data_IF_278769676795
#
_entry.id   IF_278769676795
#
_cell.length_a   1.000
_cell.length_b   1.000
_cell.length_c   1.000
_cell.angle_alpha   90.00
_cell.angle_beta   90.00
_cell.angle_gamma   90.00
#
_symmetry.space_group_name_H-M   'P 1'
#
loop_
_entity.id
_entity.type
_entity.pdbx_description
1 polymer ?
#
# COMPACT_ATOMS: atom_id res chain seq x y z
N UNK A 1 10.30 -55.99 7.83
CA UNK A 1 9.39 -55.17 8.78
C UNK A 1 9.78 -53.46 7.61
N UNK A 2 8.66 -53.03 7.54
CA UNK A 2 8.99 -51.27 7.36
C UNK A 2 7.14 -51.00 6.82
N UNK A 3 6.76 -50.49 8.26
CA UNK A 3 5.44 -50.11 8.45
C UNK A 3 5.76 -49.09 9.06
N UNK A 4 5.53 -47.41 8.99
CA UNK A 4 5.10 -46.43 9.55
C UNK A 4 5.37 -45.32 9.13
N UNK A 5 5.97 -44.87 8.02
CA UNK A 5 6.19 -43.38 7.03
C UNK A 5 5.11 -43.19 6.36
N UNK A 6 3.29 -43.30 6.49
CA UNK A 6 2.61 -43.16 5.40
C UNK A 6 1.41 -42.29 6.06
N UNK A 7 1.61 -41.94 7.29
CA UNK A 7 0.02 -41.07 7.88
C UNK A 7 0.17 -39.65 8.37
N UNK A 8 1.50 -39.18 8.46
CA UNK A 8 1.49 -37.41 8.49
C UNK A 8 1.01 -36.77 6.84
N UNK A 9 1.70 -37.61 5.85
CA UNK A 9 1.55 -36.85 4.55
C UNK A 9 -0.10 -35.85 4.42
N UNK A 10 -1.44 -36.94 4.97
CA UNK A 10 -2.60 -36.94 4.62
C UNK A 10 -3.18 -35.55 5.17
N UNK A 11 -2.78 -35.66 6.48
CA UNK A 11 -3.22 -34.25 7.55
C UNK A 11 -2.55 -32.85 7.10
N UNK A 12 -1.62 -32.88 6.51
CA UNK A 12 -1.39 -31.90 6.32
C UNK A 12 -1.57 -31.27 4.53
N UNK A 13 -2.28 -31.95 4.16
CA UNK A 13 -2.87 -31.46 2.85
C UNK A 13 -3.75 -31.25 2.75
N UNK A 14 -4.68 -31.87 3.73
CA UNK A 14 -6.09 -31.24 4.07
C UNK A 14 -6.21 -29.60 4.49
N UNK A 15 -5.43 -29.39 5.35
CA UNK A 15 -5.32 -27.94 5.92
C UNK A 15 -4.86 -26.86 5.06
N UNK A 16 -3.89 -27.52 3.64
CA UNK A 16 -3.40 -26.30 2.85
C UNK A 16 -4.44 -26.42 1.90
N UNK A 17 -5.29 -27.31 1.66
CA UNK A 17 -6.22 -27.05 0.30
C UNK A 17 -7.33 -26.29 0.71
N UNK A 18 -7.86 -25.94 2.35
CA UNK A 18 -8.87 -25.73 3.18
C UNK A 18 -8.65 -23.93 3.00
N UNK A 19 -7.04 -24.11 3.65
CA UNK A 19 -6.75 -22.11 4.04
C UNK A 19 -6.78 -21.53 2.03
N UNK A 20 -6.29 -22.49 0.83
CA UNK A 20 -6.68 -21.86 -0.40
C UNK A 20 -7.77 -20.88 -0.50
N UNK A 21 -8.44 -22.22 -0.64
CA UNK A 21 -9.79 -22.09 -0.96
C UNK A 21 -10.93 -21.02 -0.05
N UNK A 22 -10.60 -21.05 1.43
CA UNK A 22 -10.79 -19.51 2.07
C UNK A 22 -10.46 -18.56 1.44
N UNK A 23 -9.24 -18.61 1.41
CA UNK A 23 -8.58 -17.08 0.89
C UNK A 23 -8.79 -16.78 -0.86
N UNK A 24 -9.49 -17.54 -1.38
CA UNK A 24 -9.70 -17.25 -2.82
C UNK A 24 -10.93 -16.70 -2.68
N UNK A 25 -12.25 -17.24 -2.00
CA UNK A 25 -13.33 -16.60 -1.09
C UNK A 25 -13.28 -15.20 -0.65
N UNK A 26 -12.39 -14.97 0.36
CA UNK A 26 -11.63 -13.93 1.10
C UNK A 26 -11.87 -12.46 0.15
N UNK A 27 -10.66 -13.26 -1.10
CA UNK A 27 -10.32 -12.12 -2.07
C UNK A 27 -11.69 -11.79 -2.87
N UNK A 28 -12.29 -12.56 -3.31
CA UNK A 28 -13.78 -11.95 -3.97
C UNK A 28 -14.51 -11.40 -3.67
N UNK A 29 -14.57 -11.81 -1.94
CA UNK A 29 -15.14 -10.81 -0.66
C UNK A 29 -14.66 -9.18 -0.66
N UNK A 30 -13.49 -9.13 -0.34
CA UNK A 30 -12.76 -8.37 -0.71
C UNK A 30 -12.83 -7.17 -1.85
N UNK A 31 -12.28 -7.83 -2.71
CA UNK A 31 -11.80 -7.10 -3.72
C UNK A 31 -12.92 -6.88 -4.70
N UNK A 32 -14.13 -7.21 -4.32
CA UNK A 32 -15.61 -7.42 -5.52
C UNK A 32 -15.80 -5.57 -5.60
N UNK A 33 -16.45 -5.30 -7.33
CA UNK A 33 -17.13 -4.59 -7.70
C UNK A 33 -18.64 -4.78 -6.93
N UNK A 34 -18.97 -3.31 -5.95
CA UNK A 34 -20.08 -3.19 -5.74
C UNK A 34 -21.09 -2.82 -6.79
N UNK A 35 -22.50 -2.69 -6.25
CA UNK A 35 -23.85 -2.57 -6.97
C UNK A 35 -23.41 -0.54 -7.12
N UNK A 36 -23.72 -0.21 -8.25
CA UNK A 36 -23.50 1.66 -8.05
C UNK A 36 -24.88 2.12 -7.23
N UNK A 37 -25.73 1.01 -7.09
CA UNK A 37 -27.14 1.57 -7.00
C UNK A 37 -28.02 0.99 -5.86
N UNK A 38 -28.95 1.41 -4.70
CA UNK A 38 -29.70 0.58 -3.89
C UNK A 38 -29.00 0.50 -2.92
N UNK A 39 -27.52 1.49 -2.54
CA UNK A 39 -27.08 2.40 -1.03
C UNK A 39 -27.73 3.18 -0.68
N UNK A 40 -28.22 3.34 0.55
CA UNK A 40 -28.62 4.39 1.03
C UNK A 40 -28.19 4.49 2.73
N UNK A 41 -28.02 5.85 3.28
CA UNK A 41 -27.81 6.58 4.20
C UNK A 41 -26.51 5.57 4.71
N UNK A 42 -26.73 4.51 5.76
CA UNK A 42 -25.67 3.45 6.49
C UNK A 42 -24.89 2.90 5.89
N UNK A 43 -26.05 2.12 4.98
CA UNK A 43 -25.04 1.05 4.10
C UNK A 43 -24.63 1.44 2.82
N UNK A 44 -25.05 2.98 2.36
CA UNK A 44 -24.06 3.57 1.37
C UNK A 44 -22.83 4.29 2.59
N UNK A 45 -22.79 4.67 3.60
CA UNK A 45 -21.35 5.02 4.12
C UNK A 45 -20.36 3.47 4.34
N UNK A 46 -21.05 2.59 4.60
CA UNK A 46 -20.49 1.25 4.83
C UNK A 46 -19.80 0.93 3.22
N UNK A 47 -20.27 1.10 2.55
CA UNK A 47 -19.73 1.01 0.92
C UNK A 47 -19.18 1.88 0.79
N UNK A 48 -18.70 2.93 0.89
CA UNK A 48 -17.90 4.02 0.34
C UNK A 48 -16.85 3.77 1.52
N UNK A 49 -17.23 3.25 3.00
CA UNK A 49 -15.47 2.81 3.84
C UNK A 49 -14.91 1.58 3.05
N UNK A 50 -15.56 0.66 2.53
CA UNK A 50 -15.31 -0.59 2.07
C UNK A 50 -13.98 -0.13 0.87
N UNK A 51 -14.43 0.19 0.00
CA UNK A 51 -13.34 0.89 -1.11
C UNK A 51 -13.02 1.94 -0.21
N UNK A 52 -12.57 3.15 0.54
CA UNK A 52 -11.57 3.23 1.33
C UNK A 52 -10.89 2.45 1.98
N UNK A 53 -11.18 1.05 2.51
CA UNK A 53 -10.32 -0.13 2.79
C UNK A 53 -9.38 -0.75 1.82
N UNK A 54 -9.26 -0.51 1.02
CA UNK A 54 -8.94 -1.65 -0.45
C UNK A 54 -7.33 -0.26 -0.87
N UNK A 55 -7.22 0.84 -0.34
CA UNK A 55 -5.83 1.68 0.14
C UNK A 55 -4.76 0.85 0.29
N UNK A 56 -3.56 1.56 0.11
CA UNK A 56 -2.17 0.90 0.79
C UNK A 56 -2.14 1.49 2.01
N UNK A 57 -1.30 1.01 3.02
CA UNK A 57 -1.01 1.03 4.22
C UNK A 57 0.42 1.01 4.58
N UNK A 58 1.03 1.50 5.49
CA UNK A 58 2.17 0.73 5.37
C UNK A 58 1.99 -1.13 6.10
N UNK A 59 2.98 -1.71 6.20
CA UNK A 59 2.57 -3.16 6.42
C UNK A 59 1.56 -4.03 6.10
N UNK A 60 0.33 -3.16 5.49
CA UNK A 60 -1.08 -3.55 5.35
C UNK A 60 -1.57 -3.55 6.98
N UNK A 61 -0.79 -2.23 7.84
CA UNK A 61 -1.86 -2.32 8.81
C UNK A 61 -3.15 -2.29 8.95
N UNK A 62 -3.32 -1.17 7.69
CA UNK A 62 -4.71 -0.40 7.83
C UNK A 62 -5.20 0.20 9.13
N UNK A 63 -4.59 1.36 9.46
CA UNK A 63 -3.90 2.24 10.64
C UNK A 63 -5.26 3.34 10.38
N UNK A 64 -6.61 2.68 9.96
CA UNK A 64 -8.26 3.68 10.48
C UNK A 64 -8.77 3.42 10.85
N UNK A 65 -9.65 4.20 11.63
CA UNK A 65 -11.49 4.16 12.04
C UNK A 65 -11.87 5.08 11.40
N UNK A 66 -13.51 4.47 11.24
CA UNK A 66 -13.78 5.51 10.26
C UNK A 66 -15.20 6.00 11.35
N UNK A 67 -15.53 7.14 11.34
CA UNK A 67 -16.82 7.43 12.02
C UNK A 67 -17.89 7.80 10.66
N UNK A 68 -19.28 7.38 10.96
CA UNK A 68 -19.94 8.16 10.02
C UNK A 68 -21.28 8.43 10.50
N UNK A 69 -21.77 9.67 9.55
CA UNK A 69 -22.49 10.66 10.49
C UNK A 69 -22.88 11.38 8.85
N UNK A 70 -24.41 11.43 8.73
CA UNK A 70 -25.25 11.63 8.05
C UNK A 70 -24.54 12.44 6.75
N UNK A 71 -24.07 13.19 6.47
CA UNK A 71 -23.50 14.03 5.18
C UNK A 71 -21.57 13.86 5.61
N UNK A 72 -20.97 13.35 6.79
CA UNK A 72 -20.07 13.14 6.95
C UNK A 72 -19.21 11.73 7.21
N UNK A 73 -18.02 11.79 6.15
CA UNK A 73 -17.58 10.48 6.80
C UNK A 73 -16.02 10.84 7.52
N UNK A 74 -15.66 10.50 9.23
CA UNK A 74 -13.99 10.70 9.82
C UNK A 74 -13.23 9.91 9.61
N UNK A 75 -11.72 10.07 9.08
CA UNK A 75 -10.82 9.07 9.18
C UNK A 75 -9.74 9.56 10.00
N UNK A 76 -10.01 8.57 11.53
CA UNK A 76 -9.16 8.65 12.47
C UNK A 76 -8.04 7.70 12.35
N UNK A 77 -6.67 8.27 12.72
CA UNK A 77 -5.45 7.32 12.85
C UNK A 77 -5.63 6.28 14.25
N UNK A 78 -5.70 5.03 13.76
CA UNK A 78 -5.63 4.13 14.49
C UNK A 78 -4.25 3.57 14.85
N UNK A 79 -4.00 4.36 16.51
CA UNK A 79 -2.19 4.45 16.64
C UNK A 79 -1.97 2.89 17.40
N UNK A 80 -3.19 2.14 17.32
CA UNK A 80 -2.84 0.51 18.30
C UNK A 80 -2.49 -0.39 16.83
N UNK A 81 -2.38 0.21 15.88
CA UNK A 81 -1.91 -0.17 14.77
C UNK A 81 -0.59 0.70 13.65
N UNK A 82 0.06 1.19 14.51
CA UNK A 82 1.41 1.91 14.13
C UNK A 82 2.49 1.14 13.84
N UNK A 83 3.32 1.33 13.28
CA UNK A 83 4.95 0.46 12.86
C UNK A 83 5.89 1.43 13.82
N UNK A 84 6.03 1.79 14.98
CA UNK A 84 7.32 2.52 15.52
C UNK A 84 8.63 2.40 14.99
N UNK A 85 9.00 1.18 15.07
CA UNK A 85 10.47 0.93 13.84
C UNK A 85 10.85 1.30 12.83
N UNK A 86 9.82 1.63 11.85
CA UNK A 86 9.77 2.11 10.70
C UNK A 86 9.65 3.40 10.53
N UNK A 87 7.90 3.87 11.27
CA UNK A 87 7.44 5.31 10.97
C UNK A 87 7.36 5.87 12.68
N UNK A 88 8.76 6.17 13.05
CA UNK A 88 8.65 6.90 14.53
C UNK A 88 7.54 8.17 14.73
N UNK A 89 7.32 8.23 13.62
CA UNK A 89 6.78 10.25 13.13
C UNK A 89 5.59 10.27 13.36
N UNK A 90 5.16 8.51 12.85
CA UNK A 90 3.62 8.21 12.29
C UNK A 90 2.91 9.02 11.07
N UNK A 91 4.26 9.52 10.33
CA UNK A 91 4.26 9.78 8.65
C UNK A 91 3.80 8.87 7.75
N UNK A 92 3.67 7.85 7.58
CA UNK A 92 2.90 6.86 6.73
C UNK A 92 1.88 6.51 7.19
N UNK A 93 1.29 6.80 8.70
CA UNK A 93 -0.65 6.15 9.20
C UNK A 93 -0.64 7.56 8.03
N UNK A 94 -0.28 8.93 8.34
CA UNK A 94 -1.11 9.99 7.23
C UNK A 94 -1.19 10.01 6.18
N UNK A 95 -0.14 9.38 5.69
CA UNK A 95 0.11 9.03 4.28
C UNK A 95 -0.95 8.15 3.97
N UNK A 96 -1.34 7.20 4.61
CA UNK A 96 -2.20 5.93 4.37
C UNK A 96 -3.97 5.98 4.44
N UNK A 97 -3.92 7.63 5.30
CA UNK A 97 -5.51 7.88 5.64
C UNK A 97 -5.51 8.52 3.86
N UNK A 98 -4.69 9.45 3.63
CA UNK A 98 -4.89 10.56 2.61
C UNK A 98 -4.90 9.22 1.59
N UNK A 99 -4.41 7.98 1.07
CA UNK A 99 -4.96 7.08 0.44
C UNK A 99 -6.12 6.75 0.35
N UNK A 100 -6.74 6.42 1.72
CA UNK A 100 -8.08 5.73 2.00
C UNK A 100 -9.10 6.82 1.87
N UNK A 101 -8.82 8.21 1.85
CA UNK A 101 -9.77 9.45 1.40
C UNK A 101 -9.68 9.53 0.13
N UNK A 102 -8.54 9.71 -0.37
CA UNK A 102 -8.80 9.24 -2.22
C UNK A 102 -9.53 8.44 -2.48
N UNK A 103 -9.60 7.12 -2.44
CA UNK A 103 -10.41 6.11 -2.68
C UNK A 103 -11.71 6.22 -2.33
N UNK A 104 -12.10 6.41 -1.14
CA UNK A 104 -13.00 6.89 -0.20
C UNK A 104 -14.32 8.06 -1.61
N UNK A 105 -13.12 8.83 -1.72
CA UNK A 105 -13.74 10.24 -2.87
C UNK A 105 -14.35 9.59 -4.34
N UNK A 106 -13.50 8.86 -4.73
CA UNK A 106 -13.85 8.50 -6.09
C UNK A 106 -14.62 7.37 -6.28
N UNK A 107 -15.18 6.46 -4.85
CA UNK A 107 -16.33 5.74 -4.52
C UNK A 107 -17.07 7.08 -4.36
N UNK A 108 -17.43 7.63 -3.28
CA UNK A 108 -18.56 8.48 -2.98
C UNK A 108 -18.90 9.31 -4.61
N UNK A 109 -18.08 9.65 -5.68
CA UNK A 109 -18.09 10.45 -6.82
C UNK A 109 -19.62 9.02 -8.09
N UNK A 110 -18.80 8.31 -7.80
CA UNK A 110 -19.73 6.86 -8.51
C UNK A 110 -20.76 6.55 -7.97
N UNK A 111 -21.31 7.05 -6.42
CA UNK A 111 -22.48 6.87 -6.14
C UNK A 111 -23.35 8.41 -6.16
N UNK A 112 -23.16 9.40 -6.54
CA UNK A 112 -23.81 10.34 -6.92
C UNK A 112 -23.20 11.26 -5.72
N UNK A 113 -22.10 11.48 -4.98
CA UNK A 113 -22.23 12.12 -3.69
C UNK A 113 -20.48 12.99 -4.32
N UNK A 114 -20.40 13.75 -4.05
CA UNK A 114 -19.21 14.93 -4.25
C UNK A 114 -18.66 14.99 -2.86
N UNK A 115 -17.59 14.38 -2.92
CA UNK A 115 -16.49 14.37 -1.11
C UNK A 115 -15.61 15.51 -1.52
N UNK A 116 -15.74 16.50 -0.18
CA UNK A 116 -14.72 17.29 0.22
C UNK A 116 -14.00 16.86 1.46
N UNK A 117 -12.88 16.61 1.06
CA UNK A 117 -11.76 15.90 2.35
C UNK A 117 -11.01 17.61 2.99
N UNK A 118 -11.11 17.83 4.32
CA UNK A 118 -10.43 18.79 5.05
C UNK A 118 -9.82 17.86 6.28
N UNK A 119 -8.46 18.49 6.66
CA UNK A 119 -7.81 18.15 7.91
C UNK A 119 -8.44 18.53 9.05
N UNK A 120 -8.63 17.80 10.17
CA UNK A 120 -8.98 18.53 10.94
C UNK A 120 -7.69 18.61 11.98
N UNK A 121 -7.15 19.35 12.38
CA UNK A 121 -5.87 19.47 13.48
C UNK A 121 -6.14 19.05 14.88
N UNK A 122 -7.58 19.74 14.93
CA UNK A 122 -7.49 19.67 16.43
C UNK A 122 -8.14 17.78 16.94
N UNK A 123 -8.29 17.16 16.21
CA UNK A 123 -8.70 15.65 16.81
C UNK A 123 -7.49 15.07 15.71
N UNK A 124 -6.43 15.41 14.83
CA UNK A 124 -5.65 14.35 14.01
C UNK A 124 -6.57 13.97 13.30
N UNK A 125 -7.50 14.03 12.38
CA UNK A 125 -8.19 13.25 11.75
C UNK A 125 -8.53 13.88 10.20
N UNK A 126 -9.08 13.07 9.03
CA UNK A 126 -9.72 13.78 7.85
C UNK A 126 -10.86 13.90 7.69
N UNK A 127 -11.62 14.66 8.13
CA UNK A 127 -13.15 14.92 7.62
C UNK A 127 -13.52 14.77 6.32
N UNK A 128 -13.99 14.44 5.69
CA UNK A 128 -15.12 13.94 4.02
C UNK A 128 -16.62 14.24 5.01
N UNK A 129 -16.87 15.76 3.84
CA UNK A 129 -18.36 16.01 3.74
C UNK A 129 -18.63 15.66 2.35
N UNK A 130 -20.01 15.17 2.35
CA UNK A 130 -20.96 14.70 1.00
C UNK A 130 -21.69 15.55 0.91
N UNK A 131 -21.88 15.65 -0.17
CA UNK A 131 -23.05 16.39 -0.87
C UNK A 131 -23.21 16.08 -2.74
N UNK A 132 -24.86 16.46 -2.93
CA UNK A 132 -25.40 15.42 -3.65
C UNK A 132 -24.64 15.68 -5.29
N UNK A 133 -24.23 15.10 -6.49
CA UNK A 133 -23.60 15.60 -7.41
C UNK A 133 -24.69 14.39 -8.55
N UNK A 134 -23.88 14.49 -9.73
CA UNK A 134 -24.61 13.37 -10.95
C UNK A 134 -23.90 12.14 -10.33
N UNK A 135 -23.84 11.42 -10.38
CA UNK A 135 -23.36 9.82 -10.19
C UNK A 135 -22.44 9.65 -11.36
N UNK A 136 -21.17 9.72 -11.40
CA UNK A 136 -19.91 9.19 -12.15
C UNK A 136 -18.94 7.86 -12.17
N UNK A 137 -19.19 6.97 -12.26
CA UNK A 137 -18.13 6.21 -12.46
C UNK A 137 -17.20 6.12 -12.87
N UNK A 138 -15.86 6.68 -12.84
CA UNK A 138 -14.26 7.22 -13.43
C UNK A 138 -13.36 6.01 -13.87
N UNK A 139 -12.75 6.30 -14.46
CA UNK A 139 -11.61 5.05 -14.65
C UNK A 139 -10.99 4.71 -13.53
N UNK A 140 -10.28 6.12 -12.91
CA UNK A 140 -10.11 6.07 -11.30
C UNK A 140 -10.68 4.70 -10.19
N UNK A 141 -12.25 5.31 -10.27
CA UNK A 141 -13.15 4.00 -9.74
C UNK A 141 -12.78 2.82 -9.86
N UNK A 142 -13.30 2.50 -11.14
CA UNK A 142 -12.96 1.19 -11.45
C UNK A 142 -11.69 0.38 -11.30
N UNK A 143 -10.86 1.30 -11.12
CA UNK A 143 -9.19 0.98 -10.98
C UNK A 143 -8.86 0.52 -9.55
N UNK A 144 -9.90 0.79 -8.54
CA UNK A 144 -9.62 0.49 -6.99
C UNK A 144 -9.44 -0.92 -6.71
N UNK A 145 -10.40 -1.70 -7.31
CA UNK A 145 -10.36 -2.99 -6.88
C UNK A 145 -9.28 -4.11 -7.86
N UNK A 146 -8.64 -3.23 -8.71
CA UNK A 146 -7.50 -3.96 -9.11
C UNK A 146 -5.88 -3.44 -9.04
N UNK A 147 -5.85 -2.02 -8.36
CA UNK A 147 -4.74 -1.52 -7.83
C UNK A 147 -4.23 -2.12 -6.50
N UNK A 148 -2.89 -2.70 -6.93
CA UNK A 148 -1.93 -3.41 -6.09
C UNK A 148 -0.90 -2.89 -5.96
N UNK A 149 0.53 -3.03 -4.71
CA UNK A 149 1.50 -2.93 -4.97
C UNK A 149 2.55 -4.02 -5.48
N UNK A 150 2.81 -4.33 -6.19
CA UNK A 150 3.28 -5.45 -7.19
C UNK A 150 5.08 -5.44 -6.81
N UNK A 151 5.30 -6.08 -5.83
CA UNK A 151 6.73 -7.03 -5.52
C UNK A 151 7.23 -7.89 -5.91
N UNK A 152 7.50 -8.05 -7.27
CA UNK A 152 7.83 -8.31 -8.58
C UNK A 152 8.56 -8.23 -9.50
N UNK A 153 9.66 -8.87 -10.03
CA UNK A 153 10.19 -7.92 -11.56
C UNK A 153 8.80 -7.39 -12.44
N UNK A 154 9.76 -6.01 -12.80
CA UNK A 154 8.93 -5.80 -14.36
C UNK A 154 9.69 -6.24 -15.27
N UNK A 155 9.01 -5.66 -16.85
CA UNK A 155 9.69 -6.19 -17.85
C UNK A 155 10.89 -5.11 -18.47
N UNK A 156 11.32 -4.32 -17.74
CA UNK A 156 12.22 -3.41 -17.63
C UNK A 156 12.02 -2.27 -19.19
N UNK A 157 11.21 -2.54 -20.01
CA UNK A 157 10.56 -1.49 -20.89
C UNK A 157 10.22 -0.23 -20.81
N UNK A 158 10.51 1.32 -20.75
CA UNK A 158 10.49 2.19 -20.70
C UNK A 158 8.45 2.69 -21.04
N UNK A 159 8.07 3.41 -20.82
CA UNK A 159 6.72 3.79 -20.12
C UNK A 159 6.25 5.10 -21.37
N UNK A 160 5.65 4.97 -22.11
CA UNK A 160 5.28 6.08 -23.51
C UNK A 160 4.84 7.21 -23.02
N UNK A 161 5.79 8.34 -23.34
CA UNK A 161 6.10 10.21 -22.50
C UNK A 161 3.83 10.21 -22.47
N UNK A 162 3.21 10.00 -23.38
CA UNK A 162 1.66 10.19 -23.13
C UNK A 162 1.22 9.68 -21.57
N UNK A 163 1.69 8.03 -21.49
CA UNK A 163 1.36 7.66 -19.96
C UNK A 163 1.73 7.98 -19.11
N UNK A 164 3.23 8.64 -18.99
CA UNK A 164 3.70 9.57 -18.04
C UNK A 164 3.41 10.69 -18.03
N UNK A 165 2.78 11.79 -18.44
CA UNK A 165 2.28 12.80 -18.63
C UNK A 165 0.75 12.85 -17.92
N UNK A 166 -0.23 11.13 -18.31
CA UNK A 166 -1.39 11.00 -17.51
C UNK A 166 -1.00 10.52 -15.95
N UNK A 167 0.42 9.93 -15.81
CA UNK A 167 0.88 9.79 -13.83
C UNK A 167 0.84 10.92 -13.39
N UNK A 168 1.85 11.82 -14.74
CA UNK A 168 1.93 13.27 -13.53
C UNK A 168 0.53 13.89 -13.33
N UNK A 169 -0.52 14.09 -14.52
CA UNK A 169 -1.62 15.02 -14.16
C UNK A 169 -2.41 14.54 -13.46
N UNK A 170 -2.30 12.40 -12.87
CA UNK A 170 -3.11 12.14 -11.94
C UNK A 170 -2.24 12.74 -10.53
N UNK A 171 -0.98 12.87 -10.21
CA UNK A 171 -0.36 13.02 -8.85
C UNK A 171 -0.04 14.67 -8.53
N UNK A 172 -0.96 15.25 -10.04
CA UNK A 172 -0.87 16.98 -9.71
C UNK A 172 -1.94 17.48 -8.42
N UNK A 173 -0.92 18.12 -7.42
CA UNK A 173 -1.44 19.05 -6.65
C UNK A 173 -0.81 20.24 -6.10
N UNK A 174 -1.27 21.25 -5.42
CA UNK A 174 -0.43 22.41 -5.07
C UNK A 174 0.08 22.01 -3.97
N UNK A 175 -0.02 20.96 -3.01
CA UNK A 175 0.62 21.19 -1.41
C UNK A 175 1.70 19.83 -1.62
N UNK A 176 1.70 19.42 -2.85
CA UNK A 176 2.73 18.06 -3.35
C UNK A 176 3.64 18.18 -4.48
N UNK A 177 4.83 18.19 -3.87
CA UNK A 177 5.67 17.67 -5.71
C UNK A 177 5.93 16.45 -5.87
N UNK A 178 5.36 16.11 -7.07
CA UNK A 178 5.87 14.72 -7.67
C UNK A 178 7.36 15.17 -8.18
N UNK A 179 7.91 13.61 -8.78
CA UNK A 179 9.02 13.83 -9.54
C UNK A 179 9.00 12.04 -10.06
N UNK A 180 9.14 12.26 -11.31
CA UNK A 180 9.24 10.87 -12.18
C UNK A 180 10.75 10.64 -12.55
N UNK A 181 11.70 9.80 -12.50
CA UNK A 181 12.32 9.79 -12.63
C UNK A 181 12.68 8.48 -13.38
N UNK A 182 13.23 8.58 -14.52
CA UNK A 182 13.08 7.47 -15.86
C UNK A 182 14.47 7.17 -16.05
N UNK A 183 15.12 8.19 -16.26
CA UNK A 183 16.41 7.60 -16.73
C UNK A 183 17.48 6.46 -16.08
N UNK A 184 18.28 5.94 -16.55
CA UNK A 184 19.20 4.93 -15.74
C UNK A 184 20.19 5.89 -14.81
N UNK A 185 20.84 6.70 -14.99
CA UNK A 185 21.65 7.62 -13.86
C UNK A 185 20.79 7.76 -12.42
N UNK A 186 19.88 8.15 -12.84
CA UNK A 186 19.05 8.68 -11.50
C UNK A 186 18.38 7.82 -10.79
N UNK A 187 17.95 6.36 -11.75
CA UNK A 187 17.53 4.71 -10.78
C UNK A 187 18.94 4.32 -10.43
N UNK A 188 19.85 4.17 -10.50
CA UNK A 188 21.01 3.63 -10.30
C UNK A 188 20.93 4.78 -8.62
N UNK A 189 21.37 5.86 -8.99
CA UNK A 189 20.86 7.05 -7.72
C UNK A 189 20.28 6.44 -6.73
N UNK A 190 19.34 6.19 -6.70
CA UNK A 190 17.69 5.75 -6.12
C UNK A 190 17.74 4.28 -5.21
N UNK A 191 18.79 3.49 -6.38
CA UNK A 191 19.19 2.06 -5.95
C UNK A 191 20.25 2.26 -4.97
N UNK A 192 21.32 2.62 -4.91
CA UNK A 192 22.22 3.18 -4.10
C UNK A 192 21.30 3.39 -2.60
N UNK A 193 20.71 4.60 -2.56
CA UNK A 193 19.62 5.17 -1.30
C UNK A 193 18.84 3.81 -0.78
N UNK A 194 18.11 2.77 -1.80
CA UNK A 194 17.53 1.65 -1.63
C UNK A 194 18.02 0.93 -0.53
N UNK A 195 19.48 0.61 -1.32
CA UNK A 195 20.13 -0.82 -1.11
C UNK A 195 20.81 -0.31 1.00
N UNK A 196 21.45 1.17 0.63
CA UNK A 196 21.79 1.77 2.14
C UNK A 196 20.64 1.80 3.14
N UNK A 197 19.65 2.12 2.56
CA UNK A 197 18.58 2.12 3.98
C UNK A 197 17.95 0.62 4.19
N UNK A 198 17.60 -0.15 3.25
CA UNK A 198 17.30 -1.83 3.23
C UNK A 198 18.66 -1.83 4.38
N UNK A 199 20.14 -2.08 4.12
CA UNK A 199 21.04 -2.54 4.93
C UNK A 199 20.93 -2.15 6.15
N UNK A 200 20.74 -0.98 6.44
CA UNK A 200 20.27 -0.52 7.68
C UNK A 200 19.11 -0.31 8.84
N UNK A 201 17.63 -0.96 7.96
CA UNK A 201 16.73 -1.72 8.43
C UNK A 201 16.73 -2.67 8.73
N UNK A 202 17.20 -3.42 8.10
CA UNK A 202 17.73 -5.15 8.24
C UNK A 202 18.82 -5.45 9.13
N UNK A 203 19.71 -4.49 9.90
CA UNK A 203 20.75 -4.84 10.84
C UNK A 203 19.83 -3.61 12.08
N UNK A 204 18.85 -3.33 11.88
CA UNK A 204 18.02 -2.75 13.25
C UNK A 204 16.63 -3.81 13.69
N UNK A 205 17.32 -5.06 14.83
CA UNK A 205 16.41 -5.29 15.19
C UNK A 205 14.91 -5.12 15.74
N UNK A 206 14.87 -4.28 16.03
CA UNK A 206 13.54 -3.45 16.45
C UNK A 206 12.66 -3.65 15.00
N UNK A 207 13.13 -2.72 13.36
CA UNK A 207 12.71 -3.09 12.48
C UNK A 207 12.36 -4.46 11.85
N UNK A 208 13.70 -5.83 12.47
CA UNK A 208 13.53 -6.62 11.77
C UNK A 208 12.22 -7.52 12.84
N UNK A 209 11.82 -7.32 13.87
CA UNK A 209 10.91 -8.10 14.50
C UNK A 209 9.58 -7.43 14.50
N UNK A 210 9.42 -5.87 14.65
CA UNK A 210 8.17 -5.56 13.67
C UNK A 210 7.59 -6.11 12.39
N UNK A 211 8.63 -6.13 11.52
CA UNK A 211 8.16 -6.78 9.70
C UNK A 211 7.43 -7.91 10.28
N UNK A 212 8.41 -8.74 11.00
CA UNK A 212 7.97 -10.02 11.42
C UNK A 212 6.80 -9.78 11.61
N UNK A 213 6.38 -9.37 12.89
CA UNK A 213 4.88 -9.51 13.70
C UNK A 213 3.56 -8.88 12.61
N UNK A 214 3.97 -8.15 11.25
CA UNK A 214 3.73 -8.41 10.24
C UNK A 214 3.14 -8.82 8.92
N UNK A 215 4.20 -9.94 8.59
CA UNK A 215 4.20 -11.31 7.55
C UNK A 215 3.22 -12.23 8.24
N UNK A 216 2.27 -12.65 6.90
CA UNK A 216 1.34 -13.37 6.94
C UNK A 216 2.02 -14.57 6.21
N UNK A 217 2.31 -15.78 6.73
CA UNK A 217 3.48 -16.61 5.89
C UNK A 217 2.58 -17.62 5.30
N UNK A 218 0.84 -17.54 5.43
CA UNK A 218 -0.30 -18.47 4.43
C UNK A 218 -1.28 -18.21 4.39
N UNK A 219 -1.98 -18.55 3.54
CA UNK A 219 -3.54 -17.97 3.36
C UNK A 219 -4.26 -18.15 4.60
N UNK A 220 -4.10 -19.00 5.21
CA UNK A 220 -5.03 -19.54 6.50
C UNK A 220 -4.86 -18.44 7.33
N UNK A 221 -3.56 -17.69 7.92
CA UNK A 221 -3.21 -16.62 8.71
C UNK A 221 -3.92 -14.99 8.08
N UNK A 222 -3.59 -15.31 6.63
CA UNK A 222 -4.13 -14.17 5.98
C UNK A 222 -5.83 -13.52 6.32
N UNK A 223 -6.53 -14.79 6.33
CA UNK A 223 -7.59 -14.74 6.01
C UNK A 223 -8.37 -14.43 7.63
N UNK A 224 -7.39 -15.13 8.68
CA UNK A 224 -7.70 -15.26 9.74
C UNK A 224 -7.45 -13.41 10.35
N UNK A 225 -6.74 -13.36 9.69
CA UNK A 225 -6.23 -12.02 10.22
C UNK A 225 -7.09 -10.46 9.68
N UNK A 226 -6.73 -10.74 7.97
CA UNK A 226 -7.00 -9.67 7.42
C UNK A 226 -6.85 -8.69 7.06
N UNK A 227 -5.31 -8.94 7.62
CA UNK A 227 -4.11 -7.49 7.37
C UNK A 227 -3.13 -8.27 7.22
N UNK A 228 -1.97 -7.47 7.34
CA UNK A 228 -0.50 -7.95 6.79
C UNK A 228 0.46 -7.77 5.76
N UNK A 229 1.77 -8.22 5.51
CA UNK A 229 1.95 -8.80 4.44
C UNK A 229 1.83 -10.10 4.14
N UNK A 230 1.32 -10.83 3.32
CA UNK A 230 0.68 -12.28 2.63
C UNK A 230 2.09 -12.19 1.76
N UNK A 231 2.67 -13.62 2.22
CA UNK A 231 3.79 -13.81 1.75
C UNK A 231 3.85 -13.92 0.23
N UNK A 232 2.62 -14.71 -0.61
CA UNK A 232 2.26 -14.20 -1.92
C UNK A 232 2.14 -13.27 -2.26
N UNK A 233 1.70 -12.23 -1.98
CA UNK A 233 1.61 -10.67 -2.25
C UNK A 233 3.06 -10.04 -2.62
N UNK A 234 4.01 -10.67 -2.11
CA UNK A 234 5.16 -10.38 -1.98
C UNK A 234 6.23 -11.20 -2.64
N UNK A 235 5.52 -11.99 -3.51
CA UNK A 235 6.30 -12.85 -4.55
C UNK A 235 7.10 -14.16 -3.94
N UNK A 236 6.78 -14.42 -2.13
CA UNK A 236 7.06 -15.16 -1.97
C UNK A 236 6.26 -16.54 -1.46
N UNK A 237 7.26 -17.76 -1.28
CA UNK A 237 6.59 -19.02 -0.54
C UNK A 237 5.20 -19.13 -0.12
N UNK A 238 4.66 -20.15 0.28
CA UNK A 238 4.28 -20.01 1.65
C UNK A 238 4.44 -21.28 2.45
N UNK A 239 4.20 -20.85 3.91
CA UNK A 239 5.00 -22.08 4.45
C UNK A 239 4.12 -22.03 5.49
N UNK A 240 3.64 -22.86 6.71
CA UNK A 240 3.41 -22.81 8.12
C UNK A 240 3.77 -22.06 8.75
N UNK A 241 2.91 -21.05 9.54
CA UNK A 241 3.73 -20.16 10.29
C UNK A 241 4.97 -20.28 11.47
N UNK A 242 4.77 -21.38 12.06
CA UNK A 242 5.55 -21.39 13.10
C UNK A 242 7.28 -22.13 11.88
N UNK A 243 7.49 -22.56 10.64
CA UNK A 243 8.48 -22.82 10.13
C UNK A 243 8.74 -21.36 9.39
N UNK A 244 7.60 -20.54 8.93
CA UNK A 244 8.24 -18.97 8.61
C UNK A 244 8.89 -18.41 9.68
N UNK A 245 8.25 -18.63 10.92
CA UNK A 245 8.67 -17.94 11.61
C UNK A 245 9.82 -17.92 12.57
N UNK A 246 10.65 -19.48 11.71
CA UNK A 246 11.89 -19.79 12.39
C UNK A 246 12.99 -19.79 11.09
N UNK A 247 12.37 -19.95 10.12
CA UNK A 247 13.59 -19.95 8.87
C UNK A 247 13.83 -18.39 8.25
N UNK A 248 12.48 -17.09 8.63
CA UNK A 248 12.37 -15.74 8.58
C UNK A 248 13.99 -15.42 8.97
N UNK A 249 14.82 -15.86 9.93
CA UNK A 249 16.09 -15.43 10.30
C UNK A 249 17.06 -15.90 9.15
N UNK A 250 17.29 -17.00 8.22
CA UNK A 250 18.28 -17.59 7.43
C UNK A 250 17.67 -17.03 6.39
N UNK A 251 16.61 -16.93 5.83
CA UNK A 251 16.31 -16.28 4.23
C UNK A 251 16.92 -15.03 4.37
N UNK A 252 15.52 -13.93 5.32
CA UNK A 252 15.59 -12.74 5.23
C UNK A 252 16.93 -12.20 6.48
N UNK A 253 17.72 -11.80 4.91
CA UNK A 253 18.82 -11.78 5.63
C UNK A 253 19.63 -9.99 4.62
N UNK A 254 20.48 -8.76 4.74
CA UNK A 254 20.35 -7.91 4.08
C UNK A 254 20.89 -7.93 2.94
N UNK A 255 21.82 -9.31 2.18
CA UNK A 255 22.53 -9.35 1.35
C UNK A 255 21.17 -9.55 0.36
N UNK A 256 20.41 -11.08 0.99
CA UNK A 256 19.18 -11.61 -0.23
C UNK A 256 18.15 -10.57 -0.42
N UNK A 257 17.88 -9.41 0.98
CA UNK A 257 16.81 -8.93 -0.17
C UNK A 257 17.49 -7.25 -1.06
N UNK A 258 18.59 -6.92 -0.53
CA UNK A 258 19.19 -5.83 -1.47
C UNK A 258 19.58 -6.65 -2.96
N UNK A 259 19.81 -7.73 -2.93
CA UNK A 259 19.92 -8.90 -4.17
C UNK A 259 18.69 -8.56 -4.88
N UNK A 260 17.38 -8.57 -4.38
CA UNK A 260 16.07 -8.37 -4.61
C UNK A 260 15.98 -6.69 -5.23
N UNK A 261 15.83 -5.84 -4.23
CA UNK A 261 16.02 -5.06 -4.90
C UNK A 261 16.58 -4.10 -6.17
N UNK A 262 18.00 -4.66 -5.92
CA UNK A 262 18.96 -4.30 -7.58
C UNK A 262 18.08 -4.97 -8.45
N UNK A 263 17.78 -6.35 -8.48
CA UNK A 263 16.87 -6.65 -9.53
C UNK A 263 15.23 -6.31 -9.97
N UNK A 264 14.67 -5.47 -8.85
CA UNK A 264 13.59 -5.10 -9.04
C UNK A 264 13.94 -3.72 -9.60
N UNK A 265 14.37 -3.17 -9.12
CA UNK A 265 14.58 -0.97 -9.51
C UNK A 265 15.68 -1.08 -11.00
N UNK A 266 16.47 -2.34 -11.49
CA UNK A 266 16.70 -2.11 -12.79
C UNK A 266 15.89 -2.84 -13.63
N UNK A 267 14.75 -3.93 -13.22
CA UNK A 267 13.52 -4.29 -13.88
C UNK A 267 12.32 -2.97 -14.11
N UNK A 268 12.34 -2.16 -13.67
CA UNK A 268 11.59 -0.55 -13.25
C UNK A 268 11.48 -0.14 -14.39
N UNK A 269 10.85 0.57 -14.85
CA UNK A 269 10.50 1.80 -15.81
C UNK A 269 10.88 3.44 -15.44
N UNK A 270 10.49 3.08 -14.02
CA UNK A 270 10.75 4.66 -13.58
C UNK A 270 10.56 4.54 -12.39
N UNK A 271 11.29 5.45 -11.15
CA UNK A 271 10.36 5.54 -9.68
C UNK A 271 9.99 7.30 -9.74
N UNK A 272 8.76 7.28 -8.99
CA UNK A 272 8.14 8.64 -8.31
C UNK A 272 8.87 8.79 -7.25
N UNK A 273 8.70 10.09 -6.69
CA UNK A 273 8.58 10.50 -5.56
C UNK A 273 7.78 11.59 -5.41
N UNK A 274 7.07 11.67 -4.02
CA UNK A 274 6.35 12.46 -3.92
C UNK A 274 7.05 13.23 -2.51
N UNK A 275 6.96 14.69 -2.65
CA UNK A 275 7.11 15.23 -1.57
C UNK A 275 6.39 16.16 -1.21
N UNK A 276 5.88 16.72 0.13
CA UNK A 276 4.94 17.52 0.77
C UNK A 276 5.59 19.11 0.67
N UNK A 277 5.23 20.34 0.61
CA UNK A 277 5.28 20.95 0.84
C UNK A 277 5.76 21.79 2.15
N UNK A 278 5.16 20.83 2.98
CA UNK A 278 5.63 21.06 4.41
C UNK A 278 5.88 19.39 4.97
N UNK A 279 6.38 19.80 6.32
CA UNK A 279 6.42 18.25 6.99
C UNK A 279 5.23 18.69 8.37
N UNK A 280 4.07 18.66 7.91
CA UNK A 280 3.38 18.20 8.89
C UNK A 280 1.87 17.31 8.23
N UNK A 281 0.99 16.85 9.33
CA UNK A 281 0.13 15.32 9.06
C UNK A 281 -0.95 16.24 7.60
N UNK A 282 -0.95 17.27 7.93
CA UNK A 282 -2.48 17.66 6.57
C UNK A 282 -1.69 17.69 5.38
N UNK A 283 -0.02 18.10 5.40
CA UNK A 283 0.65 17.70 4.06
C UNK A 283 0.94 16.15 3.34
N UNK A 284 1.33 15.32 4.65
CA UNK A 284 1.16 13.82 4.77
C UNK A 284 0.29 13.25 4.10
N UNK A 285 -1.38 13.52 4.41
CA UNK A 285 -2.67 13.41 4.07
C UNK A 285 -2.50 13.61 2.37
N UNK A 286 -2.00 14.43 2.07
CA UNK A 286 -2.23 14.87 0.48
C UNK A 286 -0.99 14.39 -0.20
N UNK A 287 -0.11 14.15 0.45
CA UNK A 287 0.79 13.06 -0.42
C UNK A 287 0.21 11.87 -0.65
N UNK A 288 -0.55 11.08 0.44
CA UNK A 288 -0.91 10.26 0.05
C UNK A 288 -2.01 10.16 -1.04
N UNK A 289 -3.05 11.18 -0.70
CA UNK A 289 -3.89 11.36 -1.81
C UNK A 289 -3.47 11.69 -3.22
N UNK A 290 -2.01 12.26 -3.17
CA UNK A 290 -1.30 12.52 -4.59
C UNK A 290 -1.10 11.19 -5.34
N UNK A 291 -0.27 9.87 -4.13
CA UNK A 291 -0.03 8.63 -4.49
C UNK A 291 -1.14 7.82 -5.05
N UNK A 292 -2.11 8.05 -4.31
CA UNK A 292 -3.15 7.14 -4.70
C UNK A 292 -3.76 7.60 -5.87
N UNK A 293 -4.23 8.78 -6.83
CA UNK A 293 -4.75 8.73 -7.86
C UNK A 293 -3.21 8.73 -8.78
N UNK A 294 -2.03 8.42 -8.79
CA UNK A 294 -1.04 8.00 -9.03
C UNK A 294 -1.36 6.33 -9.81
N UNK A 295 -1.18 5.41 -8.08
CA UNK A 295 -1.41 4.13 -8.37
C UNK A 295 -2.70 3.91 -8.87
N UNK A 296 -3.97 4.86 -8.75
CA UNK A 296 -5.04 4.35 -9.76
C UNK A 296 -4.73 4.73 -11.54
N UNK A 297 -4.30 5.69 -11.64
CA UNK A 297 -4.21 5.92 -12.79
C UNK A 297 -2.97 4.83 -13.58
N UNK A 298 -2.11 4.39 -12.74
CA UNK A 298 -1.44 3.79 -13.28
C UNK A 298 -1.49 2.06 -13.42
N UNK A 299 -2.76 2.22 -12.59
CA UNK A 299 -3.45 0.68 -12.72
C UNK A 299 -4.55 0.35 -14.11
N UNK A 300 -4.99 2.35 -14.65
CA UNK A 300 -5.40 2.24 -15.65
C UNK A 300 -4.75 2.25 -17.06
N UNK A 301 -3.15 2.28 -16.55
CA UNK A 301 -2.49 1.94 -17.74
C UNK A 301 -1.93 0.83 -17.89
N UNK A 302 -2.27 0.11 -16.47
CA UNK A 302 -1.89 -1.81 -16.45
C UNK A 302 -0.41 -1.44 -16.18
N UNK A 303 0.57 -0.36 -15.60
CA UNK A 303 1.22 -0.48 -15.23
C UNK A 303 1.40 -0.72 -13.60
N UNK A 304 2.38 -1.18 -12.87
CA UNK A 304 2.69 -1.84 -11.78
C UNK A 304 3.24 -0.72 -11.13
N UNK A 305 3.15 -0.44 -9.91
CA UNK A 305 3.55 -0.05 -8.48
C UNK A 305 3.90 -0.66 -7.62
N UNK A 306 5.65 -0.12 -6.74
CA UNK A 306 5.99 -0.74 -5.42
C UNK A 306 6.48 0.19 -4.98
N UNK A 307 6.16 0.09 -3.23
CA UNK A 307 7.49 1.55 -2.78
C UNK A 307 8.89 0.36 -2.47
N UNK A 308 9.44 1.41 -2.37
CA UNK A 308 10.73 1.19 -2.06
C UNK A 308 11.45 2.22 -1.01
N UNK A 309 10.62 2.56 0.39
CA UNK A 309 10.94 3.84 0.80
C UNK A 309 12.33 4.02 1.97
N UNK A 310 12.76 2.98 2.02
CA UNK A 310 13.87 2.60 2.27
C UNK A 310 14.61 4.27 2.69
N UNK A 311 14.85 4.99 1.83
CA UNK A 311 15.96 6.12 1.27
C UNK A 311 15.16 7.09 2.47
N UNK A 312 13.65 6.96 2.76
CA UNK A 312 12.64 8.03 3.15
C UNK A 312 12.63 7.58 4.89
N UNK A 313 12.29 6.03 4.90
CA UNK A 313 11.79 5.73 6.19
C UNK A 313 13.61 5.71 7.17
N UNK A 314 14.75 5.76 6.74
CA UNK A 314 15.87 5.84 7.20
C UNK A 314 16.17 7.33 7.26
N UNK A 315 16.02 7.51 9.13
CA UNK A 315 16.47 9.46 9.28
C UNK A 315 17.63 9.77 8.60
N UNK A 316 18.80 9.04 8.57
CA UNK A 316 20.22 9.60 8.01
C UNK A 316 20.53 9.87 6.79
N UNK A 317 19.40 9.35 5.65
CA UNK A 317 19.75 9.14 4.95
C UNK A 317 18.88 10.18 4.17
N UNK A 318 17.64 10.87 4.43
CA UNK A 318 16.58 11.52 3.85
C UNK A 318 16.95 12.50 3.46
N UNK A 319 18.06 13.09 3.95
CA UNK A 319 18.36 14.79 3.65
C UNK A 319 19.42 14.80 2.33
N UNK A 320 20.25 13.34 2.43
CA UNK A 320 21.12 12.97 1.49
C UNK A 320 20.54 12.94 0.11
N UNK A 321 19.31 11.91 0.23
CA UNK A 321 18.28 11.54 -1.05
C UNK A 321 17.95 12.54 -1.33
N UNK A 322 17.29 13.39 -0.35
CA UNK A 322 16.74 14.91 -0.88
C UNK A 322 17.15 15.30 -1.92
N UNK A 323 18.40 15.87 -1.69
CA UNK A 323 19.67 16.53 -2.44
C UNK A 323 20.22 15.70 -3.68
N UNK A 324 20.34 14.23 -3.64
CA UNK A 324 20.72 13.81 -5.05
C UNK A 324 19.66 13.79 -5.74
N UNK A 325 18.15 14.16 -5.57
CA UNK A 325 17.32 13.90 -6.52
C UNK A 325 16.68 15.22 -6.90
N UNK A 326 17.39 16.42 -6.40
CA UNK A 326 16.94 17.53 -6.76
C UNK A 326 15.97 18.23 -5.79
N UNK A 327 15.75 17.71 -4.54
CA UNK A 327 14.39 18.13 -4.18
C UNK A 327 15.02 19.32 -3.02
N UNK A 328 16.44 19.57 -2.53
CA UNK A 328 17.16 20.44 -1.85
C UNK A 328 16.58 19.84 -0.41
N UNK A 329 15.91 20.75 0.52
CA UNK A 329 16.27 20.96 1.85
C UNK A 329 14.67 19.99 2.00
N UNK A 330 13.45 20.05 0.95
CA UNK A 330 12.40 19.47 1.20
C UNK A 330 12.03 17.76 1.58
N UNK A 331 11.66 17.42 2.82
CA UNK A 331 11.76 16.10 2.53
C UNK A 331 11.27 15.50 1.59
N UNK A 332 11.68 14.14 1.16
CA UNK A 332 10.91 12.99 0.47
C UNK A 332 10.13 12.12 1.39
N UNK A 333 8.98 12.01 0.89
CA UNK A 333 7.95 11.54 1.69
C UNK A 333 7.60 10.06 1.43
N UNK A 334 7.29 9.80 -0.20
CA UNK A 334 7.23 8.26 -0.50
C UNK A 334 8.04 8.34 -1.77
N UNK A 335 8.94 6.95 -1.82
CA UNK A 335 9.37 6.70 -3.27
C UNK A 335 8.61 5.05 -3.66
N UNK A 336 8.30 5.64 -4.95
CA UNK A 336 7.48 4.40 -5.49
C UNK A 336 8.08 3.88 -6.78
N UNK A 337 8.67 2.68 -7.05
CA UNK A 337 8.86 2.46 -8.39
C UNK A 337 7.84 2.31 -9.32
N UNK A 338 8.39 1.80 -10.36
CA UNK A 338 6.90 1.20 -11.83
C UNK A 338 7.24 0.86 -12.80
N UNK A 339 6.09 0.42 -13.52
CA UNK A 339 6.34 -0.26 -14.62
C UNK A 339 5.47 -1.56 -14.97
N UNK A 340 6.00 -2.19 -16.18
CA UNK A 340 4.56 -2.91 -16.40
C UNK A 340 5.18 -4.33 -16.16
N UNK A 341 4.07 -5.66 -15.36
CA UNK A 341 4.92 -6.55 -14.64
C UNK A 341 3.46 -7.51 -14.59
N UNK A 342 3.92 -8.59 -13.70
CA UNK A 342 2.53 -9.73 -13.60
C UNK A 342 1.45 -8.85 -12.33
N UNK A 343 0.81 -10.01 -12.28
CA UNK A 343 -0.49 -9.41 -11.24
C UNK A 343 0.07 -10.48 -10.05
N UNK A 344 0.20 -10.09 -8.90
CA UNK A 344 0.35 -10.81 -8.00
C UNK A 344 -0.60 -11.29 -6.94
N UNK A 345 -0.84 -12.09 -6.05
CA UNK A 345 -2.09 -12.59 -4.84
C UNK A 345 -2.18 -11.39 -4.56
N UNK A 346 -3.76 -10.80 -4.65
CA UNK A 346 -4.10 -9.68 -3.14
C UNK A 346 -3.61 -9.65 -2.07
N UNK A 347 -3.54 -8.77 -1.08
CA UNK A 347 -3.88 -8.39 0.52
C UNK A 347 -5.04 -8.34 0.86
N UNK A 348 -5.75 -9.06 1.64
CA UNK A 348 -6.99 -8.99 2.33
C UNK A 348 -6.93 -7.63 3.18
N UNK A 349 -8.10 -7.44 3.47
CA UNK A 349 -8.32 -6.77 4.41
C UNK A 349 -9.61 -6.88 5.70
N UNK A 350 -9.30 -6.14 6.92
CA UNK A 350 -10.40 -6.42 7.85
C UNK A 350 -11.54 -6.04 7.29
N UNK A 351 -12.43 -6.63 8.12
CA UNK A 351 -14.22 -6.43 7.17
C UNK A 351 -14.53 -5.02 7.97
N UNK A 352 -15.53 -4.05 7.17
CA UNK A 352 -15.61 -2.88 7.38
C UNK A 352 -16.03 -2.65 8.96
N UNK A 353 -16.90 -3.65 9.37
CA UNK A 353 -17.48 -3.60 10.79
C UNK A 353 -16.31 -3.32 11.84
N UNK A 354 -14.95 -3.98 11.35
CA UNK A 354 -13.51 -3.80 12.28
C UNK A 354 -12.86 -2.47 12.45
N UNK A 355 -13.24 -1.56 11.55
CA UNK A 355 -12.93 -0.24 11.10
C UNK A 355 -14.11 0.85 11.49
N UNK A 356 -14.98 0.58 11.58
CA UNK A 356 -16.15 1.39 12.27
C UNK A 356 -15.87 1.76 13.78
N UNK A 357 -16.07 2.70 14.63
CA UNK A 357 -16.30 3.87 15.76
C UNK A 357 -18.06 4.14 15.45
#
# INVERSE_FOLDING_TARGET
MPLALAATAGLAGCTYGTGESAYRTAVQQTWRVGPLQGFQGAALGSELVRYATLAPSSHNTQCWKFALDNETITIFPDLTRRCPAVDPDDHHIFVSLGCATENLIQAARAHGLRGKAEFDEARSAVRITLSPVAAEATDLFNAIVSRQSTRAEYDGKPIASDDLKRLEAAAKSDRVRSLLLTDRPALESVLDFVVQGNTAQMNDKAFVDELKAWIRFNGADAVRLGDGLFSKSSGNPEVPAWLGGLMFGFFFTPKAENEKYVKHLRSSAGVAVFAGAKEDKAHWVEVGRSYERFALQATVLGIRTAHVNMPVEVASLRPKFAEAIGLGRTRPDLVIRFGRGPTLPPSLRRPVRAVLV
#
